data_IF_231158475208
#
_entry.id   IF_231158475208
#
_cell.length_a   1.000
_cell.length_b   1.000
_cell.length_c   1.000
_cell.angle_alpha   90.00
_cell.angle_beta   90.00
_cell.angle_gamma   90.00
#
_symmetry.space_group_name_H-M   'P 1'
#
loop_
_entity.id
_entity.type
_entity.pdbx_description
1 polymer ?
#
# COMPACT_ATOMS: atom_id res chain seq x y z
N UNK A 1 -20.41 -30.55 45.26
CA UNK A 1 -19.79 -30.12 44.31
C UNK A 1 -20.70 -29.72 42.79
N UNK A 2 -21.17 -29.17 42.75
CA UNK A 2 -22.36 -29.24 41.45
C UNK A 2 -21.77 -29.25 40.39
N UNK A 3 -22.00 -30.17 39.33
CA UNK A 3 -21.56 -30.52 37.90
C UNK A 3 -22.42 -29.47 37.14
N UNK A 4 -21.53 -28.66 36.40
CA UNK A 4 -22.19 -27.85 35.28
C UNK A 4 -22.17 -29.02 34.08
N UNK A 5 -23.66 -28.79 34.23
CA UNK A 5 -24.00 -29.79 32.75
C UNK A 5 -23.59 -29.11 31.52
N UNK A 6 -22.44 -29.73 30.53
CA UNK A 6 -21.79 -29.73 29.38
C UNK A 6 -22.95 -29.24 28.60
N UNK A 7 -24.14 -29.08 28.05
CA UNK A 7 -24.60 -28.48 27.88
C UNK A 7 -24.78 -27.05 27.98
N UNK A 8 -24.72 -26.41 28.58
CA UNK A 8 -24.72 -25.26 29.33
C UNK A 8 -23.50 -24.10 28.68
N UNK A 9 -22.46 -25.15 29.38
CA UNK A 9 -21.23 -24.24 28.43
C UNK A 9 -21.30 -23.77 27.38
N UNK A 10 -21.77 -25.24 25.97
CA UNK A 10 -21.66 -24.86 25.00
C UNK A 10 -22.81 -23.61 24.60
N UNK A 11 -24.06 -23.49 25.46
CA UNK A 11 -24.97 -22.57 24.79
C UNK A 11 -24.22 -21.52 25.03
N UNK A 12 -23.47 -21.29 26.39
CA UNK A 12 -23.25 -20.41 26.75
C UNK A 12 -21.68 -19.73 25.71
N UNK A 13 -20.80 -20.44 25.31
CA UNK A 13 -20.19 -20.36 24.24
C UNK A 13 -20.51 -19.95 22.90
N UNK A 14 -21.95 -20.25 22.26
CA UNK A 14 -22.39 -20.09 21.07
C UNK A 14 -22.59 -18.65 21.71
N UNK A 15 -23.67 -18.11 22.37
CA UNK A 15 -23.96 -16.93 22.84
C UNK A 15 -23.05 -16.07 22.92
N UNK A 16 -21.54 -16.23 23.28
CA UNK A 16 -20.57 -15.33 23.52
C UNK A 16 -20.08 -15.01 22.00
N UNK A 17 -20.55 -16.23 20.72
CA UNK A 17 -20.03 -15.66 19.76
C UNK A 17 -20.26 -15.02 18.93
N UNK A 18 -21.90 -15.13 19.53
CA UNK A 18 -23.19 -14.37 18.46
C UNK A 18 -23.47 -12.74 18.99
N UNK A 19 -22.25 -12.73 20.24
CA UNK A 19 -22.47 -11.46 20.62
C UNK A 19 -21.34 -10.85 20.42
N UNK A 20 -19.79 -11.37 19.90
CA UNK A 20 -18.98 -10.70 19.93
C UNK A 20 -19.07 -10.61 18.44
N UNK A 21 -20.09 -11.04 17.63
CA UNK A 21 -20.66 -11.14 15.30
C UNK A 21 -21.11 -9.77 15.98
N UNK A 22 -21.68 -8.76 16.80
CA UNK A 22 -22.24 -7.24 16.74
C UNK A 22 -21.00 -6.59 15.67
N UNK A 23 -21.14 -6.27 14.11
CA UNK A 23 -20.05 -5.97 13.55
C UNK A 23 -20.19 -3.96 14.02
N UNK A 24 -19.45 -3.51 14.80
CA UNK A 24 -19.25 -1.89 14.50
C UNK A 24 -19.33 -1.55 13.36
N UNK A 25 -20.36 -1.05 12.30
CA UNK A 25 -20.50 -0.65 11.15
C UNK A 25 -20.25 0.52 11.39
N UNK A 26 -19.06 1.09 11.54
CA UNK A 26 -18.71 2.39 11.55
C UNK A 26 -19.09 3.13 10.02
N UNK A 27 -20.18 3.43 10.10
CA UNK A 27 -20.26 4.16 8.92
C UNK A 27 -19.52 5.65 9.07
N UNK A 28 -18.00 5.33 8.44
CA UNK A 28 -17.37 6.39 7.83
C UNK A 28 -18.06 7.46 7.00
N UNK A 29 -18.20 8.60 6.96
CA UNK A 29 -19.03 9.30 6.26
C UNK A 29 -17.68 9.92 5.09
N UNK A 30 -17.65 9.12 4.16
CA UNK A 30 -16.31 8.81 3.57
C UNK A 30 -16.65 9.74 2.39
N UNK A 31 -17.23 11.03 2.53
CA UNK A 31 -17.08 11.88 1.49
C UNK A 31 -15.92 12.54 1.80
N UNK A 32 -14.91 12.75 0.65
CA UNK A 32 -13.26 13.03 0.39
C UNK A 32 -13.70 14.71 0.61
N UNK A 33 -12.77 15.49 1.24
CA UNK A 33 -12.98 16.63 1.37
C UNK A 33 -13.01 17.38 0.17
N UNK A 34 -13.97 18.45 -0.49
CA UNK A 34 -14.31 19.09 -1.69
C UNK A 34 -13.08 19.60 -2.24
N UNK A 35 -12.04 19.96 -1.87
CA UNK A 35 -10.96 20.06 -2.16
C UNK A 35 -9.74 18.67 -3.11
N UNK A 36 -10.38 17.84 -2.44
CA UNK A 36 -9.45 16.34 -3.23
C UNK A 36 -10.33 15.58 -4.40
N UNK A 37 -11.73 16.49 -4.29
CA UNK A 37 -12.41 15.66 -5.64
C UNK A 37 -11.75 16.09 -7.03
N UNK A 38 -11.44 14.87 -7.60
CA UNK A 38 -10.63 14.79 -8.80
C UNK A 38 -9.20 14.41 -8.50
N UNK A 39 -8.28 14.09 -7.57
CA UNK A 39 -7.02 14.51 -7.13
C UNK A 39 -6.93 12.75 -6.75
N UNK A 40 -6.50 12.25 -7.71
CA UNK A 40 -5.70 10.87 -7.48
C UNK A 40 -4.39 10.49 -8.63
N UNK A 41 -4.20 9.33 -7.67
CA UNK A 41 -3.51 8.54 -9.18
C UNK A 41 -3.82 7.17 -9.54
N UNK A 42 -4.36 7.13 -10.56
CA UNK A 42 -4.73 5.81 -11.27
C UNK A 42 -3.46 5.32 -11.71
N UNK A 43 -2.49 3.99 -11.12
CA UNK A 43 -1.43 3.39 -11.44
C UNK A 43 -1.64 3.23 -12.95
N UNK A 44 -0.82 3.20 -13.72
CA UNK A 44 -0.45 2.69 -14.71
C UNK A 44 0.59 1.93 -15.10
N UNK A 45 0.91 1.16 -14.24
CA UNK A 45 1.75 -0.04 -14.39
C UNK A 45 2.07 -1.05 -15.81
N UNK A 46 3.39 -0.91 -15.99
CA UNK A 46 3.50 -1.90 -17.60
C UNK A 46 3.15 -0.72 -18.57
N UNK A 47 2.31 -0.04 -18.13
CA UNK A 47 2.04 1.44 -19.71
C UNK A 47 3.42 2.01 -19.61
N UNK A 48 3.08 2.25 -20.84
CA UNK A 48 4.03 3.35 -21.74
C UNK A 48 4.27 4.61 -21.69
N UNK A 49 4.84 5.76 -21.38
CA UNK A 49 4.70 7.54 -21.35
C UNK A 49 5.30 7.35 -22.44
N UNK A 50 4.40 8.87 -22.81
CA UNK A 50 4.86 9.45 -24.33
C UNK A 50 6.08 9.78 -24.53
N UNK A 51 6.96 9.15 -25.55
CA UNK A 51 8.59 9.88 -25.59
C UNK A 51 9.04 11.08 -26.73
N UNK A 52 7.63 11.37 -26.78
CA UNK A 52 8.07 12.36 -27.97
C UNK A 52 7.63 13.63 -27.98
N UNK A 53 7.06 13.72 -26.31
CA UNK A 53 6.59 14.87 -25.60
C UNK A 53 7.62 15.92 -25.32
N UNK A 54 7.75 16.96 -26.33
CA UNK A 54 8.74 18.47 -26.04
C UNK A 54 8.30 19.20 -24.33
N UNK A 55 9.41 19.31 -23.57
CA UNK A 55 9.30 20.70 -22.52
C UNK A 55 10.80 21.38 -22.47
N UNK A 56 10.86 22.37 -21.94
CA UNK A 56 12.00 22.85 -21.83
C UNK A 56 12.70 22.75 -20.49
N UNK A 57 13.79 22.50 -20.11
CA UNK A 57 14.82 22.60 -18.92
C UNK A 57 14.89 23.68 -18.45
N UNK A 58 15.60 23.73 -17.30
CA UNK A 58 16.30 24.88 -16.43
C UNK A 58 17.26 25.75 -17.50
N UNK A 59 18.10 24.86 -17.98
CA UNK A 59 19.31 24.83 -19.28
C UNK A 59 18.61 25.92 -20.17
N UNK A 60 17.52 26.14 -20.72
CA UNK A 60 16.63 26.52 -21.61
C UNK A 60 16.36 25.83 -22.93
N UNK A 61 16.80 24.44 -23.17
CA UNK A 61 17.01 23.36 -23.87
C UNK A 61 15.40 23.10 -23.86
N UNK A 62 15.10 22.55 -25.16
CA UNK A 62 13.51 22.10 -25.20
C UNK A 62 14.42 20.72 -25.35
N UNK A 63 13.68 19.32 -24.58
CA UNK A 63 13.96 18.24 -24.54
C UNK A 63 12.35 17.12 -24.20
N UNK A 64 13.12 15.96 -24.60
CA UNK A 64 11.99 14.83 -24.31
C UNK A 64 11.95 13.85 -23.36
N UNK A 65 11.27 12.65 -23.05
CA UNK A 65 11.45 11.69 -22.40
C UNK A 65 12.47 10.92 -23.12
N UNK A 66 12.14 10.47 -24.52
CA UNK A 66 12.98 10.12 -25.31
C UNK A 66 14.71 10.16 -25.21
N UNK A 67 14.75 12.11 -25.06
CA UNK A 67 16.16 12.08 -25.16
C UNK A 67 16.89 11.69 -23.84
N UNK A 68 16.03 11.61 -22.44
CA UNK A 68 16.46 11.68 -21.27
C UNK A 68 17.01 10.03 -21.38
N UNK A 69 16.01 9.13 -21.96
CA UNK A 69 16.55 8.02 -21.46
C UNK A 69 17.06 7.33 -22.71
N UNK A 70 17.87 8.12 -23.71
CA UNK A 70 18.90 7.85 -24.57
C UNK A 70 20.03 7.06 -24.20
N UNK A 71 20.69 7.00 -22.86
CA UNK A 71 21.81 6.39 -22.19
C UNK A 71 21.01 5.16 -21.49
N UNK A 72 20.24 4.65 -21.46
CA UNK A 72 19.52 3.75 -20.86
C UNK A 72 19.34 3.30 -19.33
N UNK A 73 19.22 5.01 -18.83
CA UNK A 73 19.39 5.08 -17.43
C UNK A 73 17.89 5.11 -17.07
N UNK A 74 17.17 4.65 -15.80
CA UNK A 74 15.91 4.53 -15.39
C UNK A 74 15.82 6.24 -15.19
N UNK A 75 14.39 6.54 -14.92
CA UNK A 75 14.09 7.88 -14.54
C UNK A 75 13.32 7.90 -13.14
N UNK A 76 13.10 8.67 -12.25
CA UNK A 76 12.60 9.40 -11.41
C UNK A 76 11.52 10.09 -11.72
N UNK A 77 10.48 9.99 -11.78
CA UNK A 77 9.83 11.22 -12.34
C UNK A 77 8.64 11.68 -11.08
N UNK A 78 8.40 13.09 -10.53
CA UNK A 78 7.75 13.34 -10.00
C UNK A 78 7.55 14.74 -10.45
N UNK A 79 5.91 14.77 -10.08
CA UNK A 79 4.59 15.84 -10.97
C UNK A 79 4.09 17.07 -9.80
N UNK A 80 4.77 17.75 -10.19
CA UNK A 80 4.73 19.24 -8.79
C UNK A 80 5.05 20.48 -9.39
N UNK A 81 4.36 22.00 -8.74
CA UNK A 81 5.03 22.71 -9.11
C UNK A 81 5.69 23.66 -8.25
N UNK A 82 6.05 24.96 -8.39
CA UNK A 82 7.45 25.60 -7.43
C UNK A 82 6.58 25.99 -6.28
N UNK A 83 5.80 27.03 -6.48
CA UNK A 83 4.58 27.79 -5.48
C UNK A 83 3.62 26.63 -4.63
N UNK A 84 4.07 25.39 -4.92
CA UNK A 84 3.29 24.60 -3.76
C UNK A 84 3.61 24.73 -2.54
N UNK A 85 2.92 24.84 -1.18
CA UNK A 85 2.97 25.17 0.24
C UNK A 85 2.73 24.69 0.92
N UNK A 86 2.90 23.08 0.53
CA UNK A 86 2.60 21.73 1.16
C UNK A 86 3.13 20.34 0.93
N UNK A 87 2.45 19.28 0.37
CA UNK A 87 3.50 18.15 0.44
C UNK A 87 4.50 18.25 -0.52
N UNK A 88 4.56 18.74 -2.26
CA UNK A 88 5.80 18.94 -2.95
C UNK A 88 7.23 19.18 -2.10
N UNK A 89 6.77 20.17 -1.99
CA UNK A 89 8.50 20.56 -0.90
C UNK A 89 9.02 19.44 0.26
N UNK A 90 7.74 18.52 0.79
CA UNK A 90 8.52 17.90 2.02
C UNK A 90 8.91 16.37 0.80
N UNK A 91 8.11 16.51 0.05
CA UNK A 91 8.28 15.28 -0.96
C UNK A 91 9.82 15.24 -1.45
N UNK A 92 9.98 16.85 -2.31
CA UNK A 92 11.01 16.85 -2.85
C UNK A 92 12.19 17.05 -1.81
N UNK A 93 12.33 17.22 -0.90
CA UNK A 93 13.33 17.28 0.35
C UNK A 93 13.84 15.92 0.65
N UNK A 94 12.31 15.24 0.63
CA UNK A 94 12.77 13.93 1.26
C UNK A 94 12.97 12.62 0.12
N UNK A 95 13.20 13.06 -1.13
CA UNK A 95 13.57 12.58 -2.15
C UNK A 95 15.28 12.78 -2.34
N UNK A 96 15.27 13.63 -2.41
CA UNK A 96 16.92 14.35 -2.17
C UNK A 96 17.95 13.89 -1.18
N UNK A 97 17.21 13.61 0.35
CA UNK A 97 17.58 13.08 1.38
C UNK A 97 17.74 11.59 1.21
N UNK A 98 16.73 10.60 0.60
CA UNK A 98 16.74 9.24 0.24
C UNK A 98 17.81 8.94 -0.71
N UNK A 99 17.56 9.38 -2.05
CA UNK A 99 18.91 9.68 -2.85
C UNK A 99 20.15 9.96 -2.07
N UNK A 100 20.50 10.53 -1.46
CA UNK A 100 21.55 11.14 -0.51
C UNK A 100 22.36 9.57 -0.01
N UNK A 101 21.35 8.99 0.41
CA UNK A 101 21.14 7.51 0.88
C UNK A 101 21.37 6.02 0.59
N UNK A 102 20.90 6.09 -0.70
CA UNK A 102 20.65 5.63 -1.59
C UNK A 102 22.36 4.16 -2.04
N UNK A 103 23.15 4.67 -1.64
CA UNK A 103 24.08 4.05 -1.71
C UNK A 103 25.54 3.93 -2.66
N UNK A 104 25.34 2.88 -3.64
CA UNK A 104 26.08 2.54 -4.53
C UNK A 104 25.38 3.37 -5.73
N UNK A 105 24.37 3.55 -6.03
CA UNK A 105 23.79 4.38 -7.26
C UNK A 105 24.03 5.97 -7.25
N UNK A 106 24.58 6.05 -7.83
CA UNK A 106 24.72 7.66 -8.13
C UNK A 106 23.75 8.29 -9.49
N UNK A 107 23.08 9.53 -8.66
CA UNK A 107 22.25 10.39 -9.60
C UNK A 107 22.95 10.95 -10.77
N UNK A 108 22.94 10.65 -12.12
CA UNK A 108 23.22 11.23 -13.36
C UNK A 108 24.52 10.26 -14.29
N UNK A 109 24.56 9.03 -13.43
CA UNK A 109 25.50 7.83 -13.91
C UNK A 109 24.89 6.93 -14.18
N UNK A 110 24.02 6.26 -12.67
CA UNK A 110 22.50 5.26 -12.97
C UNK A 110 21.69 5.18 -12.89
N UNK A 111 21.07 6.75 -12.63
CA UNK A 111 19.77 6.97 -12.91
C UNK A 111 19.61 8.23 -13.02
N UNK A 112 18.68 8.97 -13.65
CA UNK A 112 17.86 10.41 -13.27
C UNK A 112 17.05 10.29 -13.20
N UNK A 113 16.61 11.91 -12.56
CA UNK A 113 15.21 12.36 -12.02
C UNK A 113 14.96 13.74 -12.79
N UNK A 114 13.24 13.72 -13.13
CA UNK A 114 12.62 14.54 -13.22
C UNK A 114 11.85 14.80 -12.76
N UNK A 115 11.67 16.21 -12.11
CA UNK A 115 10.53 16.84 -11.93
C UNK A 115 10.02 18.10 -12.87
N UNK A 116 8.52 17.61 -13.08
CA UNK A 116 7.63 17.86 -14.39
C UNK A 116 6.65 18.69 -13.40
N UNK A 117 6.80 20.17 -13.79
CA UNK A 117 5.85 21.21 -13.47
C UNK A 117 4.61 20.70 -14.29
N UNK A 118 3.42 20.82 -13.60
CA UNK A 118 1.96 20.35 -13.84
C UNK A 118 1.29 21.89 -13.99
N UNK A 119 1.87 23.23 -13.53
CA UNK A 119 1.53 24.78 -13.95
C UNK A 119 2.12 24.94 -15.16
N UNK A 120 1.37 25.32 -16.37
CA UNK A 120 1.83 25.59 -17.55
C UNK A 120 2.13 27.19 -17.45
N UNK A 121 2.26 27.47 -16.52
CA UNK A 121 2.17 29.11 -16.15
C UNK A 121 3.50 29.30 -16.01
N UNK A 122 4.47 28.24 -15.48
CA UNK A 122 5.51 28.46 -15.09
C UNK A 122 7.31 28.12 -16.50
N UNK A 123 7.82 29.48 -16.20
CA UNK A 123 8.95 29.28 -17.16
C UNK A 123 9.99 28.47 -16.95
N UNK A 124 10.88 29.17 -17.32
CA UNK A 124 12.38 28.48 -17.25
C UNK A 124 12.74 29.16 -15.83
N UNK A 125 12.57 30.50 -15.65
CA UNK A 125 13.27 31.12 -14.26
C UNK A 125 12.79 30.10 -13.09
N UNK A 126 11.05 29.81 -13.05
CA UNK A 126 11.02 28.63 -12.06
C UNK A 126 11.96 27.48 -11.94
N UNK A 127 11.97 27.14 -13.03
CA UNK A 127 12.51 25.94 -13.48
C UNK A 127 13.79 25.92 -12.53
N UNK A 128 14.55 27.17 -12.85
CA UNK A 128 16.50 27.39 -12.68
C UNK A 128 15.79 27.35 -10.63
N UNK A 129 14.89 28.35 -10.06
CA UNK A 129 14.81 28.78 -9.11
C UNK A 129 14.77 27.47 -8.18
N UNK A 130 13.82 26.26 -8.71
CA UNK A 130 13.49 25.34 -7.99
C UNK A 130 14.79 24.20 -8.13
N UNK A 131 15.40 24.45 -9.02
CA UNK A 131 16.56 22.97 -9.23
C UNK A 131 17.81 23.68 -8.14
N UNK A 132 18.09 25.41 -8.05
CA UNK A 132 18.63 25.29 -6.99
C UNK A 132 18.67 25.17 -5.53
N UNK A 133 16.91 25.37 -5.33
CA UNK A 133 16.69 24.80 -4.04
C UNK A 133 17.12 23.58 -3.65
N UNK A 134 16.91 22.50 -4.42
CA UNK A 134 17.08 21.10 -4.28
C UNK A 134 18.14 20.04 -4.57
N UNK A 135 18.47 20.98 -5.84
CA UNK A 135 20.32 19.76 -6.09
C UNK A 135 20.89 20.07 -5.62
N UNK A 136 21.04 21.73 -5.01
CA UNK A 136 21.84 22.10 -3.78
C UNK A 136 22.37 21.04 -2.54
N UNK A 137 20.95 20.70 -2.18
CA UNK A 137 21.05 19.77 -1.17
C UNK A 137 22.03 18.35 -1.18
N UNK A 138 22.03 17.92 -2.82
CA UNK A 138 22.23 16.29 -2.69
C UNK A 138 23.75 16.47 -2.81
N UNK A 139 24.52 15.13 -2.28
CA UNK A 139 25.97 15.06 -1.51
C UNK A 139 26.54 14.97 -3.07
N UNK A 140 27.81 15.20 -2.88
CA UNK A 140 29.28 15.30 -4.03
C UNK A 140 29.24 14.11 -4.39
N UNK A 141 29.21 13.30 -4.63
CA UNK A 141 29.54 12.02 -5.33
C UNK A 141 27.66 12.07 -6.63
N UNK A 142 26.75 12.94 -6.27
CA UNK A 142 25.67 13.31 -7.57
C UNK A 142 26.04 13.90 -8.26
N UNK A 143 26.11 13.44 -9.99
CA UNK A 143 25.67 14.53 -10.63
C UNK A 143 24.53 15.40 -10.83
N UNK A 144 24.43 16.86 -10.46
CA UNK A 144 23.63 17.48 -10.20
C UNK A 144 22.71 17.87 -11.62
N UNK A 145 23.76 17.45 -12.76
CA UNK A 145 23.24 17.82 -13.81
C UNK A 145 21.80 16.61 -14.43
N UNK A 146 22.01 15.56 -13.78
CA UNK A 146 20.70 14.19 -13.77
C UNK A 146 19.66 14.26 -13.42
N UNK A 147 19.19 15.37 -12.38
CA UNK A 147 17.88 15.96 -12.13
C UNK A 147 17.53 17.11 -13.28
N UNK A 148 16.59 17.07 -13.94
CA UNK A 148 16.50 17.91 -14.41
C UNK A 148 14.97 18.62 -13.92
N UNK A 149 14.78 20.01 -14.33
CA UNK A 149 13.28 20.71 -13.78
C UNK A 149 12.84 21.12 -15.02
N UNK A 150 11.67 20.69 -15.45
CA UNK A 150 10.78 20.72 -16.60
C UNK A 150 9.75 21.21 -16.58
N UNK A 151 9.45 22.50 -17.58
CA UNK A 151 8.46 23.34 -17.77
C UNK A 151 7.98 23.00 -18.87
N UNK A 152 6.46 23.36 -19.44
CA UNK A 152 5.97 22.94 -20.40
C UNK A 152 4.57 23.58 -20.65
N UNK A 153 4.05 23.60 -21.92
CA UNK A 153 2.37 23.97 -21.99
C UNK A 153 1.96 22.73 -21.90
N UNK A 154 0.82 23.31 -21.65
CA UNK A 154 -0.45 22.16 -20.93
C UNK A 154 -1.12 21.26 -21.58
N UNK A 155 -1.16 21.34 -22.73
CA UNK A 155 -1.49 19.97 -23.86
C UNK A 155 -0.04 18.88 -23.19
N UNK A 156 0.73 18.85 -23.26
CA UNK A 156 2.13 18.59 -23.06
C UNK A 156 2.61 17.98 -21.48
N UNK A 157 1.72 19.06 -20.73
CA UNK A 157 1.86 18.46 -19.45
C UNK A 157 0.68 17.02 -19.26
N UNK A 158 -0.36 18.19 -19.81
CA UNK A 158 -2.08 16.69 -20.13
C UNK A 158 -1.13 15.66 -20.34
N UNK A 159 -0.56 15.20 -22.06
CA UNK A 159 -0.44 13.93 -21.93
C UNK A 159 0.68 13.06 -21.38
N UNK A 160 1.59 13.64 -20.31
CA UNK A 160 2.36 13.08 -19.42
C UNK A 160 1.62 12.58 -18.46
N UNK A 161 0.79 13.71 -17.40
CA UNK A 161 -0.17 13.65 -16.63
C UNK A 161 -1.21 12.25 -16.85
N UNK A 162 -1.88 12.02 -17.60
CA UNK A 162 -2.53 11.06 -18.03
C UNK A 162 -2.02 9.84 -18.07
N UNK A 163 -0.99 9.65 -18.98
CA UNK A 163 -0.20 8.33 -19.36
C UNK A 163 0.39 7.97 -17.84
N UNK A 164 0.43 8.93 -17.02
CA UNK A 164 0.76 8.30 -15.78
C UNK A 164 0.00 8.17 -14.61
N UNK A 165 -1.23 8.36 -15.08
CA UNK A 165 -2.55 8.61 -14.16
C UNK A 165 -2.80 9.38 -12.98
N UNK A 166 -2.19 10.59 -13.40
CA UNK A 166 -1.60 11.50 -12.39
C UNK A 166 -2.98 12.66 -12.52
N UNK A 167 -4.05 12.60 -11.88
CA UNK A 167 -5.14 13.38 -11.58
C UNK A 167 -5.09 14.42 -10.98
N UNK A 168 -5.22 15.84 -11.29
CA UNK A 168 -4.96 17.11 -10.14
C UNK A 168 -6.07 18.31 -10.96
N UNK A 169 -6.05 18.44 -9.85
CA UNK A 169 -7.70 20.07 -10.15
C UNK A 169 -6.64 21.24 -9.50
N UNK A 170 -7.15 22.08 -10.72
CA UNK A 170 -7.07 23.71 -10.22
C UNK A 170 -7.70 24.54 -9.32
N UNK A 171 -7.58 24.79 -7.85
CA UNK A 171 -8.51 25.64 -7.62
C UNK A 171 -8.03 27.02 -7.20
N UNK A 172 -9.24 27.87 -8.47
CA UNK A 172 -8.92 29.51 -8.96
C UNK A 172 -8.72 29.98 -8.21
N UNK A 173 -9.91 30.00 -6.81
CA UNK A 173 -10.38 30.58 -5.37
C UNK A 173 -9.07 30.74 -4.79
N UNK A 174 -8.03 29.82 -4.78
CA UNK A 174 -6.58 29.95 -4.08
C UNK A 174 -5.77 30.23 -5.01
N UNK A 175 -5.64 30.31 -6.12
CA UNK A 175 -4.98 30.25 -7.34
C UNK A 175 -3.63 29.09 -6.93
N UNK A 176 -4.25 27.61 -6.84
CA UNK A 176 -3.10 26.77 -6.37
C UNK A 176 -3.39 25.53 -7.24
N UNK A 177 -2.78 24.62 -7.85
CA UNK A 177 -3.30 23.17 -7.80
C UNK A 177 -2.98 22.59 -7.07
N UNK A 178 -4.68 21.58 -6.46
CA UNK A 178 -4.55 20.28 -5.59
C UNK A 178 -4.19 18.84 -6.32
N UNK A 179 -2.96 18.15 -6.16
CA UNK A 179 -2.62 17.07 -6.63
C UNK A 179 -2.02 16.04 -5.65
N UNK A 180 -1.51 14.80 -5.46
CA UNK A 180 -1.46 14.06 -4.81
C UNK A 180 0.43 14.34 -4.74
N UNK A 181 0.87 13.36 -4.13
CA UNK A 181 2.39 13.19 -4.36
C UNK A 181 3.09 11.80 -4.46
N UNK A 182 3.61 11.43 -5.45
CA UNK A 182 4.28 10.67 -5.86
C UNK A 182 5.94 10.52 -6.40
N UNK A 183 6.42 9.64 -6.11
CA UNK A 183 7.88 9.31 -6.93
C UNK A 183 7.44 8.04 -8.34
N UNK A 184 7.94 8.57 -9.54
CA UNK A 184 6.89 7.23 -10.57
C UNK A 184 7.96 6.61 -11.21
N UNK A 185 8.80 5.41 -11.01
CA UNK A 185 10.06 4.68 -11.68
C UNK A 185 9.42 4.43 -12.57
N UNK A 186 10.23 4.61 -14.15
CA UNK A 186 9.94 4.46 -15.44
C UNK A 186 11.40 4.00 -15.78
N UNK A 187 11.33 2.55 -16.28
CA UNK A 187 12.02 1.78 -17.34
C UNK A 187 12.51 2.57 -18.34
N UNK A 188 14.46 2.15 -18.86
CA UNK A 188 15.05 3.13 -19.95
C UNK A 188 14.38 2.94 -21.45
N UNK A 189 13.03 1.70 -21.47
CA UNK A 189 12.08 1.79 -22.18
C UNK A 189 11.13 3.04 -22.54
N UNK A 190 10.48 3.30 -21.40
CA UNK A 190 9.83 4.66 -21.27
C UNK A 190 8.55 3.67 -20.36
N UNK A 191 8.44 2.55 -19.52
CA UNK A 191 7.74 1.95 -19.10
C UNK A 191 7.47 2.02 -17.55
N UNK A 192 5.94 2.81 -17.17
CA UNK A 192 6.50 2.60 -15.82
C UNK A 192 6.36 1.58 -15.02
N UNK A 193 7.51 1.54 -13.98
CA UNK A 193 7.49 0.36 -13.26
C UNK A 193 6.91 0.13 -11.74
N UNK A 194 6.86 1.17 -11.20
CA UNK A 194 6.42 1.28 -9.56
C UNK A 194 5.98 3.00 -9.73
N UNK A 195 5.28 3.33 -8.40
CA UNK A 195 4.78 4.20 -7.50
C UNK A 195 5.35 3.78 -6.45
N UNK A 196 6.02 5.21 -5.79
CA UNK A 196 5.96 5.52 -4.26
C UNK A 196 5.71 7.04 -3.55
N UNK A 197 4.86 6.32 -2.80
CA UNK A 197 3.60 7.91 -2.16
C UNK A 197 4.47 8.13 -1.06
N UNK A 198 5.50 7.72 -0.31
CA UNK A 198 6.24 8.71 0.36
C UNK A 198 6.59 9.84 0.52
N UNK A 199 6.37 10.65 1.84
CA UNK A 199 7.49 12.00 1.14
C UNK A 199 8.76 11.57 2.22
N UNK A 200 9.10 10.68 3.40
CA UNK A 200 10.77 10.39 3.94
C UNK A 200 11.01 9.17 2.93
N UNK A 201 11.32 9.29 1.78
CA UNK A 201 11.96 8.04 1.30
C UNK A 201 12.92 7.28 1.79
N UNK A 202 12.71 6.08 2.10
CA UNK A 202 13.29 4.90 2.68
C UNK A 202 14.36 4.59 1.62
N UNK A 203 16.12 4.36 1.85
CA UNK A 203 17.29 4.12 1.13
C UNK A 203 17.13 3.00 0.27
N UNK A 204 16.35 1.86 1.28
CA UNK A 204 16.47 0.42 0.81
C UNK A 204 15.33 0.15 -0.37
N UNK A 205 14.47 0.96 -0.41
CA UNK A 205 12.77 1.26 -1.36
C UNK A 205 13.30 1.64 -2.35
N UNK A 206 13.97 3.15 -2.54
CA UNK A 206 14.20 3.69 -3.67
C UNK A 206 15.37 2.77 -4.02
N UNK A 207 16.15 2.30 -3.63
CA UNK A 207 17.33 1.51 -4.17
C UNK A 207 16.67 -0.05 -5.33
N UNK A 208 15.47 -0.78 -4.55
CA UNK A 208 15.25 -1.68 -4.46
C UNK A 208 13.82 -1.02 -6.41
N UNK A 209 13.59 -0.07 -5.79
CA UNK A 209 12.63 0.76 -6.91
C UNK A 209 13.69 1.01 -8.49
N UNK A 210 14.72 1.42 -8.39
CA UNK A 210 15.90 1.95 -9.39
C UNK A 210 16.52 0.16 -10.09
N UNK A 211 16.49 -0.58 -9.43
CA UNK A 211 16.79 -2.08 -10.31
C UNK A 211 15.67 -2.25 -10.72
N UNK A 212 14.54 -2.42 -10.31
CA UNK A 212 13.51 -2.74 -10.95
C UNK A 212 13.04 -2.18 -12.27
N UNK A 213 13.39 -1.04 -12.30
CA UNK A 213 13.12 -0.12 -12.87
C UNK A 213 14.16 -0.40 -14.51
N UNK A 214 15.58 -0.27 -13.84
CA UNK A 214 16.87 -0.73 -14.65
C UNK A 214 16.50 -1.71 -15.27
N UNK A 215 16.05 -2.95 -14.56
CA UNK A 215 15.95 -4.02 -15.42
C UNK A 215 14.72 -4.09 -16.41
N UNK A 216 13.92 -2.90 -16.50
CA UNK A 216 12.27 -3.07 -16.94
C UNK A 216 11.30 -3.66 -16.07
N UNK A 217 11.61 -4.85 -15.01
CA UNK A 217 10.72 -5.13 -14.46
C UNK A 217 9.73 -4.59 -13.56
N UNK A 218 8.23 -4.81 -13.68
CA UNK A 218 6.71 -4.20 -12.67
C UNK A 218 7.33 -4.92 -11.25
N UNK A 219 6.91 -3.70 -10.45
CA UNK A 219 6.90 -3.85 -9.03
C UNK A 219 6.30 -5.67 -8.89
N UNK A 220 6.48 -6.44 -7.58
CA UNK A 220 5.32 -7.36 -7.67
C UNK A 220 4.27 -7.66 -6.91
N UNK A 221 3.18 -8.30 -6.97
CA UNK A 221 2.17 -8.34 -6.45
C UNK A 221 2.48 -8.91 -4.91
N UNK A 222 3.65 -8.74 -4.43
CA UNK A 222 3.99 -9.48 -3.18
C UNK A 222 4.07 -7.91 -2.47
N UNK A 223 4.72 -6.65 -2.80
CA UNK A 223 4.86 -5.23 -2.38
C UNK A 223 3.27 -4.61 -2.31
N UNK A 224 2.42 -4.72 -3.49
CA UNK A 224 0.72 -4.64 -3.13
C UNK A 224 0.80 -5.07 -1.85
N UNK A 225 1.02 -6.63 -1.28
CA UNK A 225 0.31 -7.45 -0.77
C UNK A 225 1.14 -6.52 0.98
N UNK A 226 1.99 -6.10 0.85
CA UNK A 226 2.96 -5.61 2.06
C UNK A 226 2.33 -4.20 2.07
N UNK A 227 2.03 -3.77 0.95
CA UNK A 227 1.55 -2.09 1.03
C UNK A 227 -0.02 -2.16 1.54
N UNK A 228 -0.35 -3.16 1.29
CA UNK A 228 -2.30 -3.77 1.64
C UNK A 228 -2.49 -4.15 3.63
N UNK A 229 -0.93 -4.45 4.04
CA UNK A 229 -0.86 -4.53 5.40
C UNK A 229 -0.60 -2.98 5.94
N UNK A 230 -0.23 -1.98 5.40
CA UNK A 230 0.79 -1.15 5.86
C UNK A 230 -0.38 0.27 5.10
N UNK A 231 -1.13 1.03 6.46
CA UNK A 231 -2.63 2.06 5.91
C UNK A 231 -1.83 3.35 5.54
N UNK A 232 -1.86 3.95 4.85
CA UNK A 232 -0.97 5.63 4.95
C UNK A 232 -2.05 6.56 6.12
N UNK A 233 -1.39 6.56 6.94
CA UNK A 233 -2.18 7.34 7.96
C UNK A 233 -2.13 9.05 7.94
N UNK A 234 -3.12 9.93 7.18
CA UNK A 234 -2.68 11.23 7.30
C UNK A 234 -2.62 11.97 7.75
N UNK A 235 -2.95 11.69 9.06
CA UNK A 235 -2.77 12.66 10.49
C UNK A 235 -1.05 12.07 10.83
N UNK A 236 -0.60 11.40 10.51
CA UNK A 236 0.57 10.96 11.02
C UNK A 236 1.97 11.27 9.57
N UNK A 237 1.65 10.96 8.60
CA UNK A 237 1.70 11.38 7.46
C UNK A 237 3.38 10.41 6.94
N UNK A 238 2.66 9.03 7.45
CA UNK A 238 3.61 8.15 7.11
C UNK A 238 2.75 6.68 6.99
N UNK A 239 3.38 5.31 6.29
CA UNK A 239 3.16 4.41 6.36
C UNK A 239 2.63 3.97 7.70
N UNK A 240 1.35 3.62 9.12
CA UNK A 240 1.55 3.23 9.41
C UNK A 240 1.00 1.03 9.64
N UNK A 241 2.01 0.12 10.61
CA UNK A 241 0.88 -0.87 10.06
C UNK A 241 -0.08 -1.00 10.90
N UNK A 242 -1.35 -1.48 9.76
CA UNK A 242 -2.51 -1.39 10.24
C UNK A 242 -2.36 -2.48 11.65
N UNK A 243 -2.17 -2.13 12.95
CA UNK A 243 -1.52 -3.08 14.49
C UNK A 243 -3.17 -4.01 14.01
N UNK A 244 -4.48 -3.62 13.98
CA UNK A 244 -5.60 -3.37 14.33
C UNK A 244 -5.76 -5.24 13.22
N UNK A 245 -5.60 -5.06 12.32
CA UNK A 245 -5.91 -5.93 11.13
C UNK A 245 -4.90 -7.12 11.06
N UNK A 246 -3.99 -6.87 11.37
CA UNK A 246 -2.87 -8.15 12.01
C UNK A 246 -2.78 -8.97 13.26
N UNK A 247 -3.11 -7.80 13.92
CA UNK A 247 -3.87 -8.49 15.56
C UNK A 247 -4.97 -9.24 15.63
N UNK A 248 -5.91 -8.62 14.31
CA UNK A 248 -7.44 -9.35 14.12
C UNK A 248 -6.92 -11.01 13.80
N UNK A 249 -6.12 -10.90 12.26
CA UNK A 249 -5.70 -12.01 11.88
C UNK A 249 -4.95 -13.01 12.23
N UNK A 250 -3.83 -12.52 13.32
CA UNK A 250 -3.04 -13.39 14.25
C UNK A 250 -4.19 -13.94 15.09
N UNK A 251 -5.42 -13.75 15.74
CA UNK A 251 -6.16 -13.71 16.73
C UNK A 251 -7.19 -14.77 16.14
N UNK A 252 -7.44 -14.15 15.05
CA UNK A 252 -8.56 -15.17 14.05
C UNK A 252 -7.89 -16.26 13.94
N UNK A 253 -6.65 -16.78 13.24
CA UNK A 253 -5.63 -17.86 13.07
C UNK A 253 -5.34 -18.44 14.00
N UNK A 254 -5.32 -18.16 15.37
CA UNK A 254 -4.96 -18.50 16.84
C UNK A 254 -6.28 -19.39 17.44
N UNK A 255 -7.30 -18.84 16.89
CA UNK A 255 -8.62 -19.51 17.51
C UNK A 255 -8.94 -20.70 16.93
N UNK A 256 -8.61 -20.49 15.52
CA UNK A 256 -9.29 -21.53 14.52
C UNK A 256 -8.21 -22.81 14.81
N UNK A 257 -6.92 -22.36 14.50
CA UNK A 257 -5.94 -23.60 15.46
C UNK A 257 -6.45 -24.47 16.96
N UNK A 258 -6.54 -23.77 17.81
CA UNK A 258 -7.11 -23.95 19.11
C UNK A 258 -8.17 -24.96 19.11
N UNK A 259 -9.23 -24.22 18.11
CA UNK A 259 -10.30 -25.46 18.02
C UNK A 259 -10.39 -26.25 17.32
N UNK A 260 -9.25 -26.67 16.47
CA UNK A 260 -8.81 -27.77 15.66
C UNK A 260 -8.27 -28.65 16.49
N UNK A 261 -7.17 -27.99 17.45
CA UNK A 261 -6.35 -29.13 18.42
C UNK A 261 -7.25 -29.40 19.08
N UNK A 262 -8.42 -28.68 19.67
CA UNK A 262 -9.33 -29.11 20.94
C UNK A 262 -10.46 -30.13 20.43
N UNK A 263 -10.64 -30.47 19.18
CA UNK A 263 -11.45 -31.79 18.78
C UNK A 263 -11.38 -32.74 18.66
N UNK A 264 -10.54 -33.44 18.76
CA UNK A 264 -10.22 -34.86 19.26
C UNK A 264 -10.34 -35.04 20.57
N UNK A 265 -9.52 -34.16 21.28
CA UNK A 265 -9.71 -34.18 23.20
C UNK A 265 -11.48 -34.46 23.14
N UNK A 266 -11.75 -33.56 22.64
CA UNK A 266 -13.61 -33.26 22.71
C UNK A 266 -14.20 -34.75 22.34
N UNK A 267 -13.83 -35.25 21.44
CA UNK A 267 -14.57 -36.52 20.70
C UNK A 267 -13.79 -37.36 21.82
N UNK A 268 -12.83 -37.60 21.97
CA UNK A 268 -12.30 -38.52 22.95
C UNK A 268 -13.16 -38.80 24.27
N UNK A 269 -13.13 -37.28 24.68
CA UNK A 269 -14.19 -37.34 26.11
C UNK A 269 -15.72 -37.76 25.83
N UNK A 270 -16.38 -37.48 24.78
CA UNK A 270 -17.63 -38.01 24.68
C UNK A 270 -17.65 -39.61 24.02
N UNK A 271 -16.81 -40.08 23.83
CA UNK A 271 -16.58 -41.61 23.55
C UNK A 271 -16.77 -42.40 25.29
N UNK A 272 -15.56 -41.61 26.24
CA UNK A 272 -15.20 -42.03 27.15
C UNK A 272 -16.82 -42.24 28.13
N UNK A 273 -17.27 -40.75 28.22
CA UNK A 273 -18.43 -40.48 28.94
C UNK A 273 -19.88 -41.45 28.04
N UNK A 274 -19.75 -41.79 27.27
CA UNK A 274 -20.89 -43.04 26.45
C UNK A 274 -20.46 -44.52 26.79
N UNK A 275 -19.42 -44.98 27.49
CA UNK A 275 -18.79 -45.84 27.93
C UNK A 275 -19.11 -46.00 29.26
N UNK A 276 -19.59 -45.06 29.97
CA UNK A 276 -19.34 -45.03 31.33
C UNK A 276 -20.92 -45.51 31.70
N UNK A 277 -21.75 -44.58 30.48
CA UNK A 277 -23.46 -44.57 30.85
C UNK A 277 -23.88 -46.12 30.57
N UNK A 278 -23.36 -46.48 29.76
CA UNK A 278 -23.43 -48.09 29.36
C UNK A 278 -23.32 -49.08 30.52
N UNK A 279 -22.58 -49.22 31.15
CA UNK A 279 -21.95 -49.82 32.57
C UNK A 279 -22.85 -49.72 33.74
N UNK A 280 -22.99 -48.35 34.29
CA UNK A 280 -24.01 -47.91 35.08
C UNK A 280 -25.69 -49.06 34.95
N UNK A 281 -25.96 -49.32 34.07
CA UNK A 281 -27.50 -49.39 33.92
C UNK A 281 -27.20 -51.11 32.72
N UNK A 282 -27.25 -52.08 33.41
CA UNK A 282 -26.75 -53.42 32.97
C UNK A 282 -28.81 -53.65 32.65
N UNK A 283 -28.62 -54.96 31.31
CA UNK A 283 -30.36 -54.82 31.35
C UNK A 283 -30.50 -55.71 32.41
N UNK A 284 -31.84 -55.83 33.11
CA UNK A 284 -32.59 -56.23 34.42
C UNK A 284 -32.48 -58.05 33.37
N UNK A 285 -32.49 -59.04 34.09
CA UNK A 285 -32.80 -60.42 33.37
C UNK A 285 -34.37 -60.47 33.62
N UNK A 286 -34.93 -61.01 32.52
CA UNK A 286 -36.39 -61.40 32.73
C UNK A 286 -36.20 -62.79 32.84
N UNK A 287 -36.40 -63.03 34.14
CA UNK A 287 -36.35 -64.81 34.99
C UNK A 287 -38.26 -64.67 34.61
N UNK A 288 -38.54 -65.79 33.58
CA UNK A 288 -40.10 -65.92 33.36
C UNK A 288 -40.25 -67.01 34.94
N UNK A 289 -41.39 -67.16 35.05
CA UNK A 289 -41.64 -67.88 36.45
C UNK A 289 -42.71 -68.84 35.83
N UNK A 290 -41.87 -69.94 35.41
CA UNK A 290 -43.44 -70.85 35.17
C UNK A 290 -43.92 -71.87 36.09
N UNK A 291 -45.24 -71.45 36.06
CA UNK A 291 -46.05 -72.05 37.53
C UNK A 291 -46.73 -73.32 37.25
N UNK A 292 -46.45 -74.23 37.96
CA UNK A 292 -46.09 -75.87 38.39
C UNK A 292 -47.89 -75.61 39.01
N UNK A 293 -49.00 -76.18 38.10
CA UNK A 293 -50.31 -76.35 38.33
C UNK A 293 -50.00 -78.33 39.10
N UNK A 294 -50.62 -78.25 40.38
CA UNK A 294 -50.79 -79.42 40.32
C UNK A 294 -52.37 -79.51 40.97
N UNK A 295 -53.24 -80.33 40.80
CA UNK A 295 -54.44 -81.12 40.99
C UNK A 295 -54.57 -81.36 42.16
N UNK A 296 -55.84 -81.10 43.01
CA UNK A 296 -57.12 -82.41 43.40
C UNK A 296 -58.20 -81.32 43.47
#
# INVERSE_FOLDING_TARGET
MSQICPKALVRILVAFICLSGSSFAFAADDKLPERLEGVSIDEKLGEEIPLDVEFMDERGGLTTFGELLKDGDPIILTLNYSDCPGLCVAQLNGLAKGINEVGSFALGKDFKMVSLSINPREGRDRAIATKKKYAESLASHHNQAGWSFLVGAEPNIQRITKATGFNYTFDAKHNRYNHAAAAIFISPKGRITRYIYEVGFNPETLKMALVEAGEGKIGSSLDAFVLWCYHYDANENRYSANAKTILSITAGLFLTIGIIASLPFWISWRRIGATISHSINPPVPTTINESTSLSK
#
